data_IF_427335974104
#
_entry.id   IF_427335974104
#
_cell.length_a   1.000
_cell.length_b   1.000
_cell.length_c   1.000
_cell.angle_alpha   90.00
_cell.angle_beta   90.00
_cell.angle_gamma   90.00
#
_symmetry.space_group_name_H-M   'P 1'
#
loop_
_entity.id
_entity.type
_entity.pdbx_description
1 polymer ?
#
# COMPACT_ATOMS: atom_id res chain seq x y z
N UNK A 1 -23.06 21.85 6.22
CA UNK A 1 -22.42 21.89 7.71
C UNK A 1 -21.08 22.59 6.74
N UNK A 2 -20.77 23.85 7.16
CA UNK A 2 -19.59 24.50 6.29
C UNK A 2 -18.42 24.07 7.13
N UNK A 3 -17.46 23.73 7.30
CA UNK A 3 -15.69 22.98 7.59
C UNK A 3 -14.71 22.58 6.89
N UNK A 4 -13.82 22.83 7.53
CA UNK A 4 -12.30 21.64 6.62
C UNK A 4 -12.70 20.02 7.16
N UNK A 5 -12.76 19.69 6.13
CA UNK A 5 -12.42 17.61 6.39
C UNK A 5 -12.23 17.34 7.59
N UNK A 6 -12.61 16.63 8.25
CA UNK A 6 -12.02 15.93 9.42
C UNK A 6 -11.74 14.58 8.97
N UNK A 7 -10.42 14.03 9.12
CA UNK A 7 -9.96 12.88 9.00
C UNK A 7 -10.12 12.22 10.33
N UNK A 8 -10.31 11.01 10.45
CA UNK A 8 -10.05 10.02 11.09
C UNK A 8 -9.10 8.89 10.85
N UNK A 9 -7.91 8.90 11.22
CA UNK A 9 -7.23 7.78 11.52
C UNK A 9 -7.02 6.41 12.07
N UNK A 10 -7.03 5.14 11.77
CA UNK A 10 -7.25 4.17 12.56
C UNK A 10 -6.53 2.88 11.68
N UNK A 11 -6.76 1.77 12.43
CA UNK A 11 -5.94 0.69 11.38
C UNK A 11 -6.75 -0.73 12.01
N UNK A 12 -6.53 -1.72 10.41
CA UNK A 12 -7.40 -2.44 10.71
C UNK A 12 -6.36 -3.94 10.90
N UNK A 13 -6.37 -4.98 11.58
CA UNK A 13 -5.43 -6.10 11.61
C UNK A 13 -6.51 -7.67 10.94
N UNK A 14 -7.53 -7.37 10.56
CA UNK A 14 -8.11 -8.21 9.60
C UNK A 14 -7.76 -8.21 8.30
N UNK A 15 -7.28 -9.31 7.71
CA UNK A 15 -6.81 -9.26 6.39
C UNK A 15 -7.23 -10.39 5.38
N UNK A 16 -6.88 -10.20 4.18
CA UNK A 16 -7.08 -10.92 3.40
C UNK A 16 -6.15 -11.33 2.83
N UNK A 17 -5.42 -12.50 2.79
CA UNK A 17 -4.11 -12.69 1.92
C UNK A 17 -4.24 -12.46 0.90
N UNK A 18 -3.28 -11.88 -0.52
CA UNK A 18 -2.80 -11.46 -1.48
C UNK A 18 -2.22 -12.08 -2.15
N UNK A 19 -0.79 -12.13 -2.17
CA UNK A 19 0.18 -12.84 -2.63
C UNK A 19 1.47 -13.26 -1.22
N UNK A 20 1.68 -14.42 -1.57
CA UNK A 20 2.80 -15.04 -0.79
C UNK A 20 3.79 -15.35 -1.61
N UNK A 21 5.17 -15.42 -1.50
CA UNK A 21 6.19 -16.17 -2.41
C UNK A 21 6.36 -17.48 -1.48
N UNK A 22 6.01 -18.01 -1.21
CA UNK A 22 6.51 -19.38 -0.72
C UNK A 22 7.06 -19.92 -2.15
N UNK A 23 7.29 -20.62 -2.22
CA UNK A 23 8.24 -21.55 -3.18
C UNK A 23 8.73 -21.14 -4.56
N UNK A 24 8.50 -19.36 -3.95
CA UNK A 24 9.70 -18.58 -5.20
C UNK A 24 11.00 -18.98 -5.23
N UNK A 25 11.36 -19.03 -4.25
CA UNK A 25 12.95 -19.44 -4.08
C UNK A 25 13.69 -18.40 -3.96
N UNK A 26 13.06 -16.86 -3.72
CA UNK A 26 13.67 -15.93 -3.38
C UNK A 26 14.45 -15.89 -2.18
N UNK A 27 15.26 -14.72 -1.82
CA UNK A 27 16.54 -15.15 -0.80
C UNK A 27 15.77 -14.54 0.81
N UNK A 28 14.32 -13.86 0.44
CA UNK A 28 13.74 -13.68 1.91
C UNK A 28 12.31 -13.77 1.41
N UNK A 29 11.10 -14.54 3.14
CA UNK A 29 10.20 -14.60 2.49
C UNK A 29 9.71 -13.63 2.91
N UNK A 30 8.06 -13.57 1.83
CA UNK A 30 7.19 -11.98 1.77
C UNK A 30 5.79 -12.80 1.68
N UNK A 31 5.18 -12.43 2.42
CA UNK A 31 3.76 -11.99 2.55
C UNK A 31 2.93 -10.78 2.22
N UNK A 32 1.84 -10.66 1.67
CA UNK A 32 1.09 -9.46 1.17
C UNK A 32 -0.03 -9.49 1.46
N UNK A 33 -1.08 -8.55 2.32
CA UNK A 33 -2.35 -8.50 2.56
C UNK A 33 -3.13 -7.70 2.52
N UNK A 34 -4.37 -7.39 2.38
CA UNK A 34 -5.23 -6.58 1.90
C UNK A 34 -6.14 -6.33 3.38
N UNK A 35 -6.32 -5.09 3.84
CA UNK A 35 -6.53 -5.07 5.25
C UNK A 35 -8.77 -5.25 4.85
N UNK A 36 -9.12 -5.52 5.84
CA UNK A 36 -10.50 -5.88 5.73
C UNK A 36 -11.22 -5.05 6.79
N UNK A 37 -12.13 -4.09 5.61
CA UNK A 37 -12.80 -2.87 6.89
C UNK A 37 -13.99 -3.47 6.06
N UNK A 38 -15.02 -2.60 7.66
CA UNK A 38 -16.23 -2.90 7.20
C UNK A 38 -16.99 -1.22 7.28
N UNK A 39 -18.23 -1.23 6.64
CA UNK A 39 -18.95 -0.38 6.51
C UNK A 39 -18.24 0.45 5.06
N UNK A 40 -19.25 1.87 4.41
CA UNK A 40 -18.95 2.14 3.08
C UNK A 40 -18.08 3.44 3.34
N UNK A 41 -17.60 3.73 4.91
CA UNK A 41 -17.08 4.81 5.50
C UNK A 41 -15.75 5.07 5.95
N UNK A 42 -14.90 3.82 5.74
CA UNK A 42 -13.70 3.64 5.87
C UNK A 42 -12.66 3.04 4.54
N UNK A 43 -11.57 3.50 4.36
CA UNK A 43 -11.10 3.52 3.45
C UNK A 43 -9.81 2.71 3.84
N UNK A 44 -8.79 2.37 3.16
CA UNK A 44 -7.48 1.83 2.52
C UNK A 44 -6.83 3.13 2.01
N UNK A 45 -5.54 2.65 2.28
CA UNK A 45 -4.77 3.49 2.03
C UNK A 45 -3.64 3.15 1.14
N UNK A 46 -3.22 1.46 1.36
CA UNK A 46 -2.33 0.98 0.83
C UNK A 46 -2.66 -0.40 1.24
N UNK A 47 -1.83 -1.91 0.96
CA UNK A 47 -1.90 -3.15 1.81
C UNK A 47 -0.87 -2.86 2.79
N UNK A 48 -0.51 -3.94 3.53
CA UNK A 48 0.04 -4.34 3.98
C UNK A 48 1.16 -5.37 3.93
N UNK A 49 2.23 -5.72 4.29
CA UNK A 49 3.28 -6.56 3.90
C UNK A 49 4.12 -6.80 5.27
N UNK A 50 4.96 -7.87 4.84
CA UNK A 50 5.49 -8.66 6.25
C UNK A 50 6.86 -9.76 5.89
N UNK A 51 7.80 -9.73 6.24
CA UNK A 51 9.29 -10.37 5.83
C UNK A 51 8.94 -11.92 6.00
N UNK A 52 7.87 -12.43 6.26
CA UNK A 52 7.87 -14.06 6.84
C UNK A 52 6.27 -14.94 6.33
N UNK A 53 6.42 -15.95 6.55
CA UNK A 53 5.56 -16.82 6.24
C UNK A 53 3.63 -16.96 7.57
N UNK A 54 4.80 -15.94 8.60
CA UNK A 54 3.47 -16.55 9.94
C UNK A 54 2.17 -15.47 9.98
N UNK A 55 1.27 -15.63 10.49
CA UNK A 55 -0.28 -15.00 10.29
C UNK A 55 0.48 -13.12 10.72
N UNK A 56 -0.29 -12.45 10.21
CA UNK A 56 -0.30 -11.10 9.82
C UNK A 56 -0.27 -10.44 11.69
N UNK A 57 1.14 -10.32 12.08
CA UNK A 57 1.13 -9.63 13.34
C UNK A 57 0.98 -8.15 13.63
N UNK A 58 0.53 -7.44 12.33
CA UNK A 58 1.11 -6.31 12.34
C UNK A 58 -1.40 -5.74 11.93
N UNK A 59 -1.25 -4.33 11.94
CA UNK A 59 -2.47 -3.57 11.63
C UNK A 59 -1.62 -2.79 10.36
N UNK A 60 -2.63 -2.19 9.66
CA UNK A 60 -2.68 -1.75 7.87
C UNK A 60 -3.55 0.14 8.47
N UNK A 61 -2.94 1.19 7.98
CA UNK A 61 -3.94 2.55 8.30
C UNK A 61 -4.97 2.18 7.57
N UNK A 62 -5.76 2.55 7.88
CA UNK A 62 -6.95 3.09 7.51
C UNK A 62 -7.64 4.71 7.23
N UNK A 63 -8.89 5.46 7.02
CA UNK A 63 -9.34 6.71 7.18
C UNK A 63 -10.62 6.59 7.03
N UNK A 64 -11.15 7.42 7.28
CA UNK A 64 -12.28 7.87 7.48
C UNK A 64 -12.29 9.32 6.94
N UNK A 65 -13.70 10.00 6.27
CA UNK A 65 -13.65 11.55 6.86
C UNK A 65 -15.11 11.90 6.90
N UNK A 66 -15.24 13.22 7.65
CA UNK A 66 -16.09 13.69 7.89
C UNK A 66 -16.11 15.35 7.53
N UNK A 67 -17.24 15.88 6.90
CA UNK A 67 -17.72 17.36 6.86
C UNK A 67 -17.23 17.66 5.71
N UNK A 68 -17.10 16.75 4.63
CA UNK A 68 -16.21 16.45 3.22
C UNK A 68 -16.82 17.60 2.43
N UNK A 69 -15.56 18.14 1.49
CA UNK A 69 -16.26 19.16 0.49
C UNK A 69 -16.28 18.27 -0.95
N UNK A 70 -17.92 18.46 -1.48
CA UNK A 70 -18.00 17.28 -2.43
C UNK A 70 -17.52 18.22 -3.77
N UNK A 71 -17.07 19.55 -3.99
CA UNK A 71 -16.36 19.89 -4.86
C UNK A 71 -14.63 19.74 -4.94
N UNK A 72 -14.67 19.37 -3.96
CA UNK A 72 -13.24 19.01 -3.22
C UNK A 72 -12.35 18.26 -2.32
N UNK A 73 -12.84 17.06 -2.63
CA UNK A 73 -13.19 15.91 -1.12
C UNK A 73 -11.26 15.72 -1.18
N UNK A 74 -11.49 15.62 0.47
CA UNK A 74 -10.27 15.12 1.21
C UNK A 74 -9.41 13.38 0.59
N UNK A 75 -11.06 12.57 0.32
CA UNK A 75 -10.61 11.35 -0.57
C UNK A 75 -10.66 11.39 -1.80
N UNK A 76 -9.81 10.91 -2.48
CA UNK A 76 -10.69 10.10 -4.31
C UNK A 76 -10.28 8.75 -4.37
N UNK A 77 -11.01 8.35 -4.95
CA UNK A 77 -10.75 6.96 -5.97
C UNK A 77 -9.19 7.20 -6.79
N UNK A 78 -8.07 6.28 -7.11
CA UNK A 78 -7.05 5.96 -7.60
C UNK A 78 -7.92 6.02 -9.21
N UNK A 79 -7.12 6.67 -10.51
CA UNK A 79 -7.66 6.84 -11.61
C UNK A 79 -7.07 5.46 -12.33
N UNK A 80 -6.48 4.46 -11.75
CA UNK A 80 -6.02 3.12 -12.59
C UNK A 80 -4.75 2.79 -11.09
N UNK A 81 -4.22 1.86 -11.73
CA UNK A 81 -2.95 1.53 -11.12
C UNK A 81 -1.55 1.28 -12.12
N UNK A 82 -0.43 1.39 -11.52
CA UNK A 82 0.92 1.25 -12.65
C UNK A 82 0.94 -0.18 -12.10
N UNK A 83 1.86 -1.29 -12.97
CA UNK A 83 2.17 -2.23 -12.79
C UNK A 83 3.64 -2.27 -12.04
N UNK A 84 4.22 -2.78 -10.91
CA UNK A 84 5.67 -2.58 -10.16
C UNK A 84 6.40 -3.60 -10.68
N UNK A 85 5.71 -5.26 -10.31
CA UNK A 85 6.29 -6.36 -10.37
C UNK A 85 5.02 -7.63 -10.21
N UNK A 86 5.03 -8.25 -10.94
CA UNK A 86 4.84 -9.72 -11.06
C UNK A 86 5.93 -11.53 -11.08
N UNK A 87 5.17 -11.83 -10.20
CA UNK A 87 5.71 -13.08 -10.12
C UNK A 87 6.09 -13.75 -10.87
N UNK A 88 5.56 -13.44 -12.49
CA UNK A 88 5.93 -14.57 -13.55
C UNK A 88 7.27 -14.96 -13.56
N UNK A 89 7.44 -15.94 -13.45
CA UNK A 89 9.26 -16.76 -13.86
C UNK A 89 9.23 -17.39 -12.52
N UNK A 90 8.93 -16.97 -11.28
CA UNK A 90 9.67 -17.03 -9.78
C UNK A 90 9.29 -18.46 -9.49
N UNK A 91 8.35 -19.01 -9.98
CA UNK A 91 7.93 -20.71 -9.62
C UNK A 91 7.08 -20.44 -8.22
N UNK A 92 6.66 -19.28 -7.45
CA UNK A 92 6.08 -19.09 -6.37
C UNK A 92 5.17 -20.14 -6.74
N UNK A 93 4.06 -20.38 -5.19
CA UNK A 93 3.07 -21.78 -5.25
C UNK A 93 1.77 -20.42 -5.29
N UNK A 94 1.79 -19.12 -5.34
CA UNK A 94 0.87 -18.60 -6.24
C UNK A 94 0.97 -17.12 -6.48
N UNK A 95 0.06 -17.37 -7.78
CA UNK A 95 0.44 -15.84 -8.44
C UNK A 95 -0.10 -14.62 -8.02
N UNK A 96 0.97 -13.74 -8.25
CA UNK A 96 0.81 -12.82 -7.89
C UNK A 96 1.33 -11.28 -7.98
N UNK A 97 0.65 -10.41 -7.75
CA UNK A 97 1.28 -8.89 -8.67
C UNK A 97 1.37 -8.13 -7.77
N UNK A 98 2.07 -6.76 -8.01
CA UNK A 98 1.89 -5.28 -7.20
C UNK A 98 2.45 -4.21 -7.90
N UNK A 99 1.46 -3.15 -7.05
CA UNK A 99 0.71 -1.83 -8.40
C UNK A 99 1.25 -0.75 -7.18
N UNK A 100 1.12 0.33 -7.65
CA UNK A 100 1.18 1.77 -7.67
C UNK A 100 -0.25 2.36 -7.22
N UNK A 101 -1.24 2.80 -6.58
CA UNK A 101 -2.01 3.63 -7.36
C UNK A 101 -1.89 4.68 -7.74
N UNK A 102 -2.37 5.03 -8.85
CA UNK A 102 -2.39 6.07 -9.76
C UNK A 102 -3.38 7.10 -9.26
N UNK A 103 -2.59 8.00 -8.61
CA UNK A 103 -3.95 9.06 -7.89
C UNK A 103 -4.23 10.26 -8.53
N UNK A 104 -5.36 10.65 -8.67
CA UNK A 104 -5.81 11.77 -9.75
C UNK A 104 -4.99 13.20 -9.49
N UNK A 105 -5.50 14.06 -10.55
CA UNK A 105 -4.57 15.31 -10.10
C UNK A 105 -4.44 16.05 -8.97
N UNK A 106 -3.86 16.48 -8.04
CA UNK A 106 -3.92 17.41 -6.85
C UNK A 106 -3.51 16.54 -5.13
N UNK A 107 -3.71 15.03 -5.54
CA UNK A 107 -3.73 13.97 -5.23
C UNK A 107 -2.16 13.06 -5.00
N UNK A 108 -2.18 12.31 -3.38
CA UNK A 108 -0.91 11.42 -4.02
C UNK A 108 -1.63 9.80 -3.08
N UNK A 109 -1.34 8.73 -3.64
CA UNK A 109 -0.78 7.50 -2.96
C UNK A 109 -0.25 7.20 -1.96
N UNK A 110 -0.49 6.38 -0.92
CA UNK A 110 0.35 6.23 0.34
C UNK A 110 1.28 5.22 0.45
N UNK A 111 0.45 3.97 0.02
CA UNK A 111 1.27 2.61 0.04
C UNK A 111 0.83 2.20 -1.12
N UNK A 112 2.00 0.92 -2.22
CA UNK A 112 1.29 0.04 -2.73
C UNK A 112 0.66 -0.83 -2.25
N UNK A 113 -0.13 -2.03 -3.80
CA UNK A 113 -1.34 -2.46 -3.25
C UNK A 113 -0.89 -3.82 -4.18
N UNK A 114 -1.37 -5.11 -3.56
CA UNK A 114 -0.83 -6.25 -3.63
C UNK A 114 -2.21 -7.34 -4.97
N UNK A 115 -1.99 -7.76 -5.66
CA UNK A 115 -3.50 -9.12 -6.41
C UNK A 115 -2.93 -10.08 -6.85
N UNK A 116 -3.72 -10.90 -6.33
CA UNK A 116 -3.63 -12.35 -6.67
C UNK A 116 -3.77 -12.53 -8.13
N UNK A 117 -2.90 -13.06 -8.75
CA UNK A 117 -2.50 -13.01 -10.07
C UNK A 117 -2.06 -11.67 -11.47
N UNK A 118 -2.52 -11.13 -11.97
CA UNK A 118 -1.69 -10.28 -13.15
C UNK A 118 -2.80 -9.19 -12.96
N UNK A 119 -4.44 -9.42 -13.08
CA UNK A 119 -4.59 -8.25 -13.84
C UNK A 119 -4.81 -7.15 -13.04
N UNK A 120 -4.98 -5.87 -13.51
CA UNK A 120 -4.58 -4.78 -12.56
C UNK A 120 -6.34 -5.02 -11.68
N UNK A 121 -5.87 -4.60 -10.09
CA UNK A 121 -6.74 -4.60 -9.39
C UNK A 121 -7.79 -3.91 -9.44
N UNK A 122 -8.89 -4.14 -8.52
CA UNK A 122 -10.07 -3.27 -8.16
C UNK A 122 -10.66 -3.52 -7.03
N UNK A 123 -10.30 -2.24 -6.53
CA UNK A 123 -10.60 -2.30 -4.78
C UNK A 123 -10.96 -0.90 -4.34
N UNK A 124 -12.73 -1.41 -4.03
CA UNK A 124 -13.72 -0.11 -3.98
C UNK A 124 -13.16 1.39 -2.80
N UNK A 125 -12.99 0.30 -2.16
CA UNK A 125 -12.25 1.16 -0.60
C UNK A 125 -11.21 1.61 -0.56
N UNK A 126 -10.32 1.73 -1.72
CA UNK A 126 -8.83 2.21 -1.50
C UNK A 126 -8.67 3.85 -2.04
N UNK A 127 -8.40 4.89 -1.45
CA UNK A 127 -8.19 6.24 -1.35
C UNK A 127 -7.26 6.76 -1.47
N UNK A 128 -7.09 7.53 -2.15
CA UNK A 128 -5.64 8.59 -2.49
C UNK A 128 -6.18 9.52 -1.89
N UNK A 129 -5.22 10.84 -1.47
CA UNK A 129 -5.75 11.52 -0.34
C UNK A 129 -5.05 13.03 -1.04
N UNK A 130 -5.52 14.38 -0.47
CA UNK A 130 -5.45 15.16 -1.76
C UNK A 130 -4.23 15.94 -0.76
N UNK A 131 -3.43 16.27 -1.47
CA UNK A 131 -1.73 16.36 -1.42
C UNK A 131 -1.93 17.61 -0.26
N UNK A 132 -2.10 18.12 -0.01
CA UNK A 132 -2.19 19.30 1.22
C UNK A 132 -2.54 18.48 2.77
N UNK A 133 -3.10 17.98 2.62
CA UNK A 133 -3.34 16.60 3.95
C UNK A 133 -2.36 15.86 4.44
N UNK A 134 -0.91 15.57 3.50
CA UNK A 134 0.02 14.87 3.57
C UNK A 134 1.19 15.67 3.30
N UNK A 135 2.54 14.97 4.56
CA UNK A 135 3.63 15.59 4.21
C UNK A 135 4.47 14.53 3.70
N UNK A 136 5.97 14.78 3.51
CA UNK A 136 6.67 13.27 3.10
C UNK A 136 7.07 12.72 4.28
N UNK A 137 6.92 11.32 3.95
CA UNK A 137 7.64 10.43 5.24
C UNK A 137 8.88 9.89 5.09
N UNK A 138 9.13 8.93 5.78
CA UNK A 138 10.31 8.30 5.45
C UNK A 138 10.09 6.60 5.42
N UNK A 139 11.00 6.21 4.23
CA UNK A 139 11.13 4.92 4.23
C UNK A 139 11.66 3.99 5.07
N UNK A 140 11.45 3.18 5.89
CA UNK A 140 11.21 2.32 6.60
C UNK A 140 13.15 1.47 6.17
N UNK A 141 12.88 0.06 7.20
CA UNK A 141 13.51 -1.24 6.17
C UNK A 141 12.74 -1.86 5.50
N UNK A 142 13.85 -2.56 4.37
CA UNK A 142 13.54 -3.71 3.80
C UNK A 142 12.62 -4.72 4.06
N UNK A 143 11.67 -4.81 3.73
CA UNK A 143 10.57 -6.03 4.23
C UNK A 143 10.59 -7.02 3.40
N UNK A 144 11.03 -7.12 2.10
CA UNK A 144 11.21 -8.55 0.91
C UNK A 144 11.86 -7.68 -0.22
N UNK A 145 12.49 -8.02 -1.33
CA UNK A 145 12.84 -8.70 -2.09
C UNK A 145 12.70 -9.67 -2.87
N UNK A 146 12.30 -9.36 -4.14
CA UNK A 146 12.43 -11.00 -4.99
C UNK A 146 13.44 -11.61 -5.84
N UNK A 147 14.78 -10.77 -5.16
CA UNK A 147 16.42 -11.62 -5.82
C UNK A 147 15.83 -12.90 -5.00
N UNK A 148 16.75 -13.90 -6.43
CA UNK A 148 16.57 -15.41 -5.95
C UNK A 148 15.51 -15.66 -6.51
N UNK A 149 14.42 -15.46 -6.60
CA UNK A 149 13.29 -16.03 -7.14
C UNK A 149 13.18 -16.53 -8.71
N UNK A 150 13.78 -15.46 -9.75
CA UNK A 150 13.84 -15.30 -11.03
C UNK A 150 12.70 -15.52 -11.90
N UNK A 151 11.57 -14.20 -11.14
CA UNK A 151 10.76 -13.88 -11.66
C UNK A 151 11.46 -12.74 -12.89
N UNK A 152 10.56 -12.80 -14.19
CA UNK A 152 11.24 -11.89 -14.84
C UNK A 152 10.92 -9.57 -14.89
N UNK A 153 10.47 -9.71 -13.28
CA UNK A 153 10.39 -8.36 -13.43
C UNK A 153 11.49 -8.76 -11.70
N UNK A 154 12.37 -7.09 -11.42
CA UNK A 154 12.31 -7.16 -10.30
C UNK A 154 11.67 -6.10 -9.60
N UNK A 155 12.06 -6.30 -7.71
CA UNK A 155 10.95 -5.76 -6.99
C UNK A 155 11.93 -5.90 -5.04
N UNK A 156 12.03 -4.16 -4.85
CA UNK A 156 12.22 -4.35 -3.70
C UNK A 156 11.09 -3.70 -3.14
N UNK A 157 10.52 -4.17 -1.56
CA UNK A 157 9.68 -3.79 -1.13
C UNK A 157 10.09 -3.27 0.66
N UNK A 158 9.47 -1.99 0.84
CA UNK A 158 10.00 -1.57 2.31
C UNK A 158 8.75 -0.86 3.58
N UNK A 159 9.21 -0.79 4.45
CA UNK A 159 7.91 -0.45 5.01
C UNK A 159 8.19 0.93 5.15
N UNK A 160 6.90 1.95 5.39
CA UNK A 160 6.91 3.31 5.67
C UNK A 160 6.75 3.82 6.90
N UNK A 161 7.06 5.12 7.04
CA UNK A 161 6.24 6.02 8.48
C UNK A 161 4.99 5.84 8.85
N UNK A 162 4.30 5.28 7.73
CA UNK A 162 2.66 4.64 7.45
C UNK A 162 2.52 3.61 8.24
N UNK A 163 1.88 3.38 9.04
CA UNK A 163 1.15 2.15 9.92
C UNK A 163 1.14 1.40 8.84
N UNK A 164 1.92 -0.04 8.59
CA UNK A 164 1.69 -0.82 8.02
C UNK A 164 1.89 -1.05 6.47
N UNK A 165 1.70 0.28 5.77
CA UNK A 165 1.62 0.60 4.57
C UNK A 165 3.39 -0.08 3.99
N UNK A 166 3.64 -0.49 2.90
CA UNK A 166 4.77 -0.77 2.00
C UNK A 166 4.94 0.10 0.65
N UNK A 167 6.28 0.78 0.90
CA UNK A 167 6.77 1.32 -0.63
C UNK A 167 7.31 -0.07 -1.29
N UNK A 168 7.21 0.00 -2.57
CA UNK A 168 7.60 -0.62 -3.71
C UNK A 168 8.05 -0.35 -4.64
N UNK A 169 9.10 -0.85 -5.62
CA UNK A 169 9.91 -0.36 -6.76
C UNK A 169 10.54 -1.19 -7.79
N UNK A 170 10.44 -1.38 -8.58
CA UNK A 170 10.52 -2.18 -9.69
C UNK A 170 12.92 -2.56 -9.89
N UNK A 171 12.78 -2.43 -8.95
CA UNK A 171 14.61 -3.05 -9.05
C UNK A 171 15.31 -2.63 -7.44
N UNK A 172 16.11 -3.30 -7.24
CA UNK A 172 17.30 -3.29 -5.95
C UNK A 172 18.07 -1.94 -5.71
N UNK A 173 18.01 -1.35 -6.63
CA UNK A 173 18.90 -0.14 -5.97
C UNK A 173 18.27 0.63 -4.33
N UNK A 174 19.22 1.56 -4.02
CA UNK A 174 18.55 2.43 -2.73
C UNK A 174 17.28 2.75 -3.02
N UNK A 175 16.57 2.89 -1.94
CA UNK A 175 15.09 3.37 -2.01
C UNK A 175 14.96 5.20 -2.85
N UNK A 176 13.95 5.77 -3.54
CA UNK A 176 14.35 7.02 -4.23
C UNK A 176 13.06 8.06 -4.61
N UNK A 177 12.25 7.12 -4.28
CA UNK A 177 10.78 7.52 -4.36
C UNK A 177 9.98 8.35 -3.13
N UNK A 178 9.19 9.54 -3.31
CA UNK A 178 8.81 10.03 -1.98
C UNK A 178 7.79 9.04 -1.59
N UNK A 179 7.75 8.62 -0.40
CA UNK A 179 6.65 7.97 0.60
C UNK A 179 6.10 8.90 1.19
N UNK A 180 4.66 9.17 1.13
CA UNK A 180 3.27 10.12 1.96
C UNK A 180 3.20 9.84 3.08
N UNK A 181 2.84 10.62 4.15
CA UNK A 181 2.04 10.40 5.26
C UNK A 181 1.13 11.04 5.50
N UNK A 182 -0.10 11.40 6.53
CA UNK A 182 -0.87 12.13 6.39
C UNK A 182 0.07 13.19 7.47
N UNK A 183 -0.66 14.09 7.27
CA UNK A 183 -0.09 15.68 8.46
C UNK A 183 -0.16 14.91 9.46
N UNK A 184 -1.41 15.08 10.23
CA UNK A 184 -1.87 14.49 11.25
C UNK A 184 -1.00 13.73 12.31
N UNK A 185 -0.18 12.60 11.07
CA UNK A 185 0.49 11.41 12.14
C UNK A 185 1.56 11.42 12.40
N UNK A 186 2.31 12.79 11.61
CA UNK A 186 3.50 13.54 11.92
C UNK A 186 3.93 14.18 13.65
N UNK A 187 4.32 13.77 14.57
CA UNK A 187 4.23 14.81 15.80
C UNK A 187 4.98 15.82 15.04
N UNK A 188 4.53 16.87 15.42
CA UNK A 188 5.27 18.14 15.60
C UNK A 188 6.16 18.22 16.77
N UNK A 189 7.51 18.10 15.68
CA UNK A 189 8.98 17.77 16.53
C UNK A 189 9.03 19.60 16.75
#
# INVERSE_FOLDING_TARGET
MSGPPILTFGTVNQFQLMYSDKGSGADLDGCFYRGVVSGDTTFLLGDYAQGNYNPPSGSVLTVSVQNDDPTNPALAAPTGYALIWTDQGSGADMDGSLWMPIAPQGYVALGAVSQTGYNSPYIPNLRCIRFDLVKQGLIGSLIWSDEGSGADLDVSCYATSSPGLFYAQGNYNPPVGPVWVPSQLVSNS
#
